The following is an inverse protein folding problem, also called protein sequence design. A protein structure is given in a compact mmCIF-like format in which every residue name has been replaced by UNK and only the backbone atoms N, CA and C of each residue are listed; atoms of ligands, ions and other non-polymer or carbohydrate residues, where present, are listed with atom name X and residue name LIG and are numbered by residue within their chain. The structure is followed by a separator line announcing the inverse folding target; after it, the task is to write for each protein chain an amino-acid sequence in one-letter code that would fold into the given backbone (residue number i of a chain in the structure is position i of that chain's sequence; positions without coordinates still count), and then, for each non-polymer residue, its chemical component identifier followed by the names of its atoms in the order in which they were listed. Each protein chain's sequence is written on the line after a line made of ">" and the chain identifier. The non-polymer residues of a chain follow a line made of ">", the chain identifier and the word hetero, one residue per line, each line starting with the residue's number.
data_IF_146990699635
#
_entry.id   IF_146990699635
#
_cell.length_a   1.000
_cell.length_b   1.000
_cell.length_c   1.000
_cell.angle_alpha   90.00
_cell.angle_beta   90.00
_cell.angle_gamma   90.00
#
_symmetry.space_group_name_H-M   'P 1'
#
loop_
_entity.id
_entity.type
_entity.pdbx_description
1 polymer ?
#
# COMPACT_ATOMS: atom_id res chain seq x y z
N UNK A 1 -1.00 -9.74 -17.21
CA UNK A 1 -2.25 -9.17 -17.32
C UNK A 1 -3.98 -9.46 -17.45
N UNK A 2 -5.13 -8.95 -17.39
CA UNK A 2 -6.01 -8.98 -17.38
C UNK A 2 -6.98 -8.11 -18.64
N UNK A 3 -6.91 -8.51 -19.52
CA UNK A 3 -7.50 -7.92 -20.13
C UNK A 3 -9.08 -6.70 -19.84
N UNK A 4 -8.86 -5.39 -20.17
CA UNK A 4 -10.14 -4.54 -19.47
C UNK A 4 -11.00 -4.92 -20.63
N UNK A 5 -12.07 -5.86 -20.08
CA UNK A 5 -13.18 -5.49 -21.25
C UNK A 5 -14.23 -4.46 -21.32
N UNK A 6 -13.81 -3.39 -22.07
CA UNK A 6 -14.65 -2.11 -22.17
C UNK A 6 -15.80 -2.60 -23.25
N UNK A 7 -16.69 -2.28 -22.86
CA UNK A 7 -18.51 -2.25 -23.65
C UNK A 7 -17.90 -1.46 -24.72
N UNK A 8 -18.69 -2.14 -26.13
CA UNK A 8 -18.89 -0.99 -27.05
C UNK A 8 -20.55 -0.42 -26.54
N UNK A 9 -21.05 0.74 -27.57
CA UNK A 9 -21.87 1.59 -27.20
C UNK A 9 -23.15 0.71 -26.74
N UNK A 10 -23.28 -0.44 -28.17
CA UNK A 10 -24.66 -0.98 -28.82
C UNK A 10 -24.78 -1.90 -27.27
N UNK A 11 -23.50 -2.30 -27.00
CA UNK A 11 -23.48 -3.50 -25.84
C UNK A 11 -23.84 -2.91 -24.76
N UNK A 12 -23.63 -1.81 -24.58
CA UNK A 12 -23.50 -0.71 -23.07
C UNK A 12 -25.23 -0.65 -23.07
N UNK A 13 -25.46 0.44 -24.20
CA UNK A 13 -27.24 0.54 -24.04
C UNK A 13 -27.76 -0.88 -23.77
N UNK A 14 -28.04 -1.95 -24.49
CA UNK A 14 -28.63 -3.33 -24.62
C UNK A 14 -28.63 -3.81 -22.87
N UNK A 15 -27.60 -3.64 -22.49
CA UNK A 15 -26.94 -4.31 -20.93
C UNK A 15 -27.59 -3.26 -19.87
N UNK A 16 -28.22 -2.14 -20.60
CA UNK A 16 -29.05 -0.79 -19.53
C UNK A 16 -30.32 -0.53 -20.19
N UNK A 17 -31.24 -1.28 -19.89
CA UNK A 17 -32.61 -0.66 -20.27
C UNK A 17 -33.09 0.46 -19.91
N UNK A 18 -32.70 0.61 -18.65
CA UNK A 18 -33.14 1.75 -17.49
C UNK A 18 -32.78 3.20 -17.48
N UNK A 19 -31.64 3.17 -18.55
CA UNK A 19 -30.47 4.47 -18.49
C UNK A 19 -30.57 4.89 -19.93
N UNK A 20 -30.80 6.45 -20.02
CA UNK A 20 -30.68 7.45 -20.61
C UNK A 20 -29.18 7.74 -21.34
N UNK A 21 -29.31 7.48 -22.92
CA UNK A 21 -28.07 8.13 -23.20
C UNK A 21 -28.12 9.55 -23.08
N UNK A 22 -27.08 10.14 -22.27
CA UNK A 22 -26.61 11.63 -22.11
C UNK A 22 -25.03 11.88 -22.05
N UNK A 23 -24.55 13.33 -22.77
CA UNK A 23 -23.55 14.11 -22.80
C UNK A 23 -23.55 14.94 -21.53
N UNK A 24 -22.52 14.89 -20.97
CA UNK A 24 -22.36 16.26 -20.23
C UNK A 24 -21.16 17.14 -21.15
N UNK A 25 -22.36 18.62 -21.48
CA UNK A 25 -22.01 19.51 -22.37
C UNK A 25 -20.64 20.31 -21.79
N UNK A 26 -20.51 20.21 -20.67
CA UNK A 26 -18.82 20.88 -19.83
C UNK A 26 -17.52 20.12 -20.38
N UNK A 27 -18.07 19.09 -20.50
CA UNK A 27 -16.79 17.78 -20.48
C UNK A 27 -16.48 17.09 -21.56
N UNK A 28 -17.50 17.35 -22.45
CA UNK A 28 -17.69 16.44 -23.90
C UNK A 28 -17.93 14.92 -23.18
N UNK A 29 -18.36 14.54 -21.99
CA UNK A 29 -18.32 13.11 -21.70
C UNK A 29 -19.45 12.22 -21.94
N UNK A 30 -20.15 11.25 -22.62
CA UNK A 30 -20.88 9.90 -22.38
C UNK A 30 -21.06 9.60 -21.49
N UNK A 31 -22.54 8.91 -21.08
CA UNK A 31 -22.62 8.09 -20.33
C UNK A 31 -24.27 7.70 -20.34
N UNK A 32 -24.43 6.85 -19.40
CA UNK A 32 -25.35 5.98 -19.71
C UNK A 32 -26.23 6.47 -18.18
N UNK A 33 -27.26 7.24 -17.89
CA UNK A 33 -27.45 7.35 -16.62
C UNK A 33 -28.88 6.91 -16.37
N UNK A 34 -29.33 6.70 -15.18
CA UNK A 34 -30.64 5.95 -14.86
C UNK A 34 -31.64 7.20 -15.23
N UNK A 35 -33.03 6.78 -15.25
CA UNK A 35 -33.91 7.54 -16.09
C UNK A 35 -34.97 8.26 -14.47
N UNK A 36 -34.48 7.54 -13.92
CA UNK A 36 -35.32 8.11 -12.66
C UNK A 36 -34.05 7.85 -11.14
N UNK A 37 -33.85 8.68 -10.13
CA UNK A 37 -33.37 8.55 -8.61
C UNK A 37 -33.78 7.38 -8.06
N UNK A 38 -32.54 6.77 -7.55
CA UNK A 38 -32.73 5.75 -6.33
C UNK A 38 -32.44 6.23 -5.33
N UNK A 39 -32.99 5.76 -4.01
CA UNK A 39 -32.91 6.42 -2.94
C UNK A 39 -31.61 5.42 -1.99
N UNK A 40 -30.56 6.10 -1.72
CA UNK A 40 -28.91 5.49 -1.43
C UNK A 40 -29.15 5.73 0.29
N UNK A 41 -29.24 4.78 1.32
CA UNK A 41 -29.44 4.79 2.65
C UNK A 41 -27.78 4.96 3.24
N UNK A 42 -27.45 5.79 3.92
CA UNK A 42 -26.40 6.15 4.72
C UNK A 42 -26.39 6.43 5.66
N UNK A 43 -26.44 5.50 7.01
CA UNK A 43 -26.90 5.55 7.99
C UNK A 43 -28.33 6.23 8.84
N UNK A 44 -27.80 7.72 8.78
CA UNK A 44 -29.24 8.40 9.30
C UNK A 44 -29.66 9.19 7.69
N UNK A 45 -29.03 9.05 6.48
CA UNK A 45 -29.36 10.15 5.90
C UNK A 45 -30.28 9.23 4.67
N UNK A 46 -31.25 9.67 3.96
CA UNK A 46 -31.65 9.17 2.28
C UNK A 46 -31.42 10.41 1.78
N UNK A 47 -30.38 9.49 0.52
CA UNK A 47 -30.02 10.70 -0.65
C UNK A 47 -30.51 9.87 -2.00
N UNK A 48 -30.78 10.68 -2.91
CA UNK A 48 -31.45 10.13 -4.17
C UNK A 48 -29.71 10.72 -4.95
N UNK A 49 -30.23 9.83 -5.34
CA UNK A 49 -28.65 9.10 -5.79
C UNK A 49 -28.98 8.77 -7.52
N UNK A 50 -28.37 8.80 -8.86
CA UNK A 50 -28.32 8.65 -10.16
C UNK A 50 -26.83 7.64 -10.16
N UNK A 51 -26.94 6.32 -10.57
CA UNK A 51 -26.48 5.44 -11.41
C UNK A 51 -26.04 6.23 -12.84
N UNK A 52 -24.94 6.38 -13.14
CA UNK A 52 -23.94 6.73 -14.71
C UNK A 52 -23.02 5.83 -14.66
N UNK A 53 -23.06 5.10 -15.76
CA UNK A 53 -22.64 3.90 -16.62
C UNK A 53 -21.52 4.59 -17.28
N UNK A 54 -20.25 4.41 -17.52
CA UNK A 54 -19.29 5.15 -18.42
C UNK A 54 -18.50 3.53 -19.09
N UNK A 55 -17.21 4.31 -19.88
CA UNK A 55 -16.50 2.81 -20.14
C UNK A 55 -15.18 2.21 -19.54
N UNK A 56 -15.09 3.39 -18.33
CA UNK A 56 -14.38 3.32 -17.32
C UNK A 56 -14.92 2.79 -15.80
N UNK A 57 -16.22 2.33 -15.98
CA UNK A 57 -17.02 1.90 -14.67
C UNK A 57 -18.02 2.58 -14.61
N UNK A 58 -18.94 2.11 -13.52
CA UNK A 58 -20.42 2.72 -12.19
C UNK A 58 -19.96 3.73 -11.84
N UNK A 59 -20.61 4.87 -11.74
CA UNK A 59 -20.47 5.72 -10.63
C UNK A 59 -21.74 6.71 -9.85
N UNK A 60 -22.30 6.88 -9.01
CA UNK A 60 -23.23 7.68 -8.16
C UNK A 60 -22.87 9.03 -8.33
N UNK A 61 -23.74 9.50 -8.99
CA UNK A 61 -24.43 11.17 -9.03
C UNK A 61 -25.52 12.00 -8.16
N UNK A 62 -25.13 12.43 -7.03
CA UNK A 62 -26.63 13.06 -6.43
C UNK A 62 -27.40 13.69 -7.32
N UNK A 63 -28.96 13.65 -6.93
CA UNK A 63 -30.14 14.19 -7.87
C UNK A 63 -29.68 15.64 -8.35
N UNK A 64 -29.65 16.14 -6.62
CA UNK A 64 -29.43 18.11 -6.89
C UNK A 64 -28.01 18.08 -7.84
N UNK A 65 -27.16 17.38 -7.89
CA UNK A 65 -25.87 17.47 -8.26
C UNK A 65 -26.15 17.31 -10.25
N UNK A 66 -26.65 16.45 -10.40
CA UNK A 66 -27.31 15.95 -12.03
C UNK A 66 -28.34 17.40 -12.31
N UNK A 67 -29.36 17.66 -11.73
CA UNK A 67 -29.84 18.32 -12.00
C UNK A 67 -29.14 19.88 -12.11
N UNK A 68 -28.31 19.87 -11.11
CA UNK A 68 -27.44 21.70 -11.72
C UNK A 68 -26.66 21.44 -12.50
N UNK A 69 -25.98 20.22 -13.41
CA UNK A 69 -24.81 19.92 -14.18
C UNK A 69 -25.13 20.09 -15.33
N UNK A 70 -24.62 20.12 -16.33
CA UNK A 70 -24.54 20.10 -18.01
C UNK A 70 -25.03 19.02 -18.97
N UNK A 71 -26.05 17.56 -17.68
CA UNK A 71 -26.30 16.91 -18.18
C UNK A 71 -27.33 17.14 -20.05
N UNK A 72 -27.45 16.17 -20.84
CA UNK A 72 -28.12 16.57 -21.73
C UNK A 72 -28.51 15.48 -22.49
N UNK A 73 -29.76 14.80 -22.74
CA UNK A 73 -30.28 13.38 -23.47
C UNK A 73 -29.23 13.56 -24.97
N UNK A 74 -28.98 12.64 -25.66
CA UNK A 74 -28.36 12.50 -26.63
C UNK A 74 -29.08 11.12 -27.60
N UNK A 75 -29.18 11.45 -29.11
CA UNK A 75 -29.13 10.45 -29.68
C UNK A 75 -28.11 9.14 -29.38
N UNK A 76 -29.00 7.80 -29.29
CA UNK A 76 -27.92 6.87 -29.96
C UNK A 76 -26.74 7.14 -31.27
N UNK A 77 -26.61 7.53 -31.99
CA UNK A 77 -25.49 7.62 -32.87
C UNK A 77 -24.39 8.41 -32.27
N UNK A 78 -24.86 9.65 -31.90
CA UNK A 78 -24.01 10.53 -30.85
C UNK A 78 -23.12 10.32 -29.96
N UNK A 79 -24.09 9.29 -29.43
CA UNK A 79 -23.52 8.54 -28.28
C UNK A 79 -22.56 7.36 -28.39
N UNK A 80 -22.77 6.49 -29.26
CA UNK A 80 -22.10 5.66 -29.78
C UNK A 80 -20.98 6.15 -29.95
N UNK A 81 -20.81 7.34 -30.67
CA UNK A 81 -19.54 7.78 -31.16
C UNK A 81 -18.82 8.44 -30.08
N UNK A 82 -19.05 8.92 -29.57
CA UNK A 82 -18.63 9.80 -27.73
C UNK A 82 -18.09 7.97 -27.08
N UNK A 83 -19.31 7.32 -26.87
CA UNK A 83 -18.27 6.14 -25.79
C UNK A 83 -17.58 5.16 -26.21
N UNK A 84 -17.79 5.11 -27.74
CA UNK A 84 -16.47 4.30 -28.26
C UNK A 84 -15.42 4.66 -28.57
N UNK A 85 -15.32 6.17 -29.12
CA UNK A 85 -13.94 6.48 -28.87
C UNK A 85 -13.14 7.33 -26.98
N UNK A 86 -13.79 7.08 -26.18
CA UNK A 86 -13.63 7.70 -25.34
C UNK A 86 -12.85 5.64 -24.46
N UNK A 87 -14.31 4.78 -24.92
CA UNK A 87 -13.66 3.22 -24.60
C UNK A 87 -12.06 3.01 -25.50
N UNK A 88 -12.14 3.33 -26.52
CA UNK A 88 -10.74 2.85 -27.58
C UNK A 88 -9.73 3.59 -26.90
N UNK A 89 -10.16 4.75 -26.16
CA UNK A 89 -9.06 5.45 -25.47
C UNK A 89 -8.17 5.02 -24.07
N UNK A 90 -9.71 4.36 -23.54
CA UNK A 90 -8.80 3.53 -22.39
C UNK A 90 -7.87 2.95 -22.41
N UNK A 91 -7.21 2.34 -21.15
CA UNK A 91 -5.75 1.06 -21.21
C UNK A 91 -6.63 -0.14 -21.24
N UNK A 92 -6.25 -0.66 -22.50
CA UNK A 92 -6.60 -1.92 -22.36
C UNK A 92 -6.32 -3.42 -21.92
N UNK A 93 -5.33 -2.95 -20.63
CA UNK A 93 -4.35 -3.74 -20.08
C UNK A 93 -4.38 -3.18 -18.30
N UNK A 94 -4.49 -3.70 -17.35
CA UNK A 94 -4.54 -2.92 -16.39
C UNK A 94 -3.21 -4.31 -15.53
N UNK A 95 -2.08 -3.50 -14.76
CA UNK A 95 -1.24 -4.12 -13.88
C UNK A 95 -2.20 -4.19 -12.78
N UNK A 96 -2.20 -5.22 -11.73
CA UNK A 96 -2.26 -4.90 -10.48
C UNK A 96 -1.07 -6.05 -10.15
N UNK A 97 -0.54 -5.53 -8.54
CA UNK A 97 0.79 -6.44 -7.98
C UNK A 97 0.15 -6.95 -7.16
N UNK A 98 0.44 -8.42 -7.19
CA UNK A 98 0.09 -9.42 -6.14
C UNK A 98 1.19 -10.16 -5.50
N UNK A 99 0.79 -9.84 -3.75
CA UNK A 99 1.97 -10.43 -3.02
C UNK A 99 1.50 -11.81 -2.75
N UNK A 100 2.51 -12.85 -3.24
CA UNK A 100 1.97 -14.31 -2.83
C UNK A 100 3.17 -15.33 -1.71
N UNK A 101 2.33 -15.36 -0.70
CA UNK A 101 3.53 -16.33 -0.17
C UNK A 101 2.97 -18.05 -0.80
N UNK A 102 4.28 -18.33 -1.01
CA UNK A 102 4.43 -19.90 -1.02
C UNK A 102 5.35 -20.94 -0.75
N UNK A 103 5.29 -22.11 -0.80
CA UNK A 103 6.04 -23.06 -0.15
C UNK A 103 5.33 -23.48 1.60
N UNK A 104 6.23 -23.80 2.72
CA UNK A 104 6.23 -24.22 3.87
C UNK A 104 5.26 -23.53 4.14
N UNK A 105 3.97 -23.49 4.62
CA UNK A 105 3.52 -22.19 5.41
C UNK A 105 3.41 -22.61 7.13
N UNK A 106 3.19 -24.19 7.19
CA UNK A 106 3.03 -24.34 8.46
C UNK A 106 3.79 -24.39 9.20
N UNK A 107 5.16 -23.89 9.51
CA UNK A 107 6.54 -23.73 10.17
C UNK A 107 5.95 -22.13 10.77
N UNK A 108 5.68 -21.34 10.17
CA UNK A 108 5.60 -19.98 10.24
C UNK A 108 3.82 -19.88 10.48
N UNK A 109 2.79 -20.57 10.37
CA UNK A 109 1.40 -20.45 10.17
C UNK A 109 1.03 -19.69 11.47
N UNK A 110 1.15 -19.22 12.40
CA UNK A 110 1.23 -18.02 14.02
C UNK A 110 1.53 -16.41 13.02
N UNK A 111 1.91 -16.26 12.28
CA UNK A 111 2.89 -15.12 11.63
C UNK A 111 2.53 -14.69 10.63
N UNK A 112 1.40 -15.70 9.76
CA UNK A 112 1.14 -14.69 8.82
C UNK A 112 -0.16 -13.60 9.35
N UNK A 113 -0.15 -12.94 8.38
CA UNK A 113 -1.19 -11.74 8.88
C UNK A 113 -2.78 -12.54 8.19
N UNK A 114 -4.22 -12.45 8.92
CA UNK A 114 -5.04 -13.29 8.90
C UNK A 114 -6.46 -11.93 7.72
N UNK A 115 -5.61 -10.51 7.46
CA UNK A 115 -6.17 -9.90 6.91
C UNK A 115 -7.09 -9.95 5.04
N UNK A 116 -6.16 -11.53 4.62
CA UNK A 116 -6.75 -11.95 3.37
C UNK A 116 -6.27 -13.22 3.59
N UNK A 117 -7.49 -14.76 3.07
CA UNK A 117 -7.13 -15.38 3.21
C UNK A 117 -7.29 -16.68 2.01
N UNK A 118 -7.28 -15.75 0.76
CA UNK A 118 -7.56 -16.00 -0.63
C UNK A 118 -6.03 -16.91 -1.10
N UNK A 119 -6.38 -18.12 -1.65
CA UNK A 119 -5.21 -18.96 -2.14
C UNK A 119 -5.60 -18.89 -3.52
N UNK A 120 -4.60 -18.73 -4.35
CA UNK A 120 -4.09 -18.13 -5.85
C UNK A 120 -3.39 -19.07 -6.33
N UNK A 121 -3.72 -19.78 -7.62
CA UNK A 121 -2.83 -20.09 -8.23
C UNK A 121 -2.66 -19.53 -9.53
N UNK A 122 -1.10 -19.05 -9.63
CA UNK A 122 -0.63 -18.02 -10.80
C UNK A 122 0.07 -18.97 -11.44
N UNK A 123 -0.13 -18.99 -12.85
CA UNK A 123 1.10 -19.59 -14.03
C UNK A 123 1.15 -18.59 -14.62
N UNK A 124 2.86 -17.65 -14.36
CA UNK A 124 3.13 -16.69 -15.09
C UNK A 124 3.56 -17.24 -16.56
N UNK A 125 3.97 -16.47 -17.61
CA UNK A 125 4.39 -17.09 -19.06
C UNK A 125 5.59 -17.23 -18.86
N UNK A 126 6.08 -18.58 -19.12
CA UNK A 126 7.61 -19.04 -19.18
C UNK A 126 7.85 -19.47 -18.62
N UNK A 127 7.81 -19.36 -16.83
CA UNK A 127 7.27 -20.13 -15.53
C UNK A 127 6.20 -21.22 -15.02
N UNK A 128 6.90 -22.05 -14.34
CA UNK A 128 6.52 -23.22 -13.40
C UNK A 128 5.13 -22.24 -13.05
N UNK A 129 3.70 -23.03 -12.75
CA UNK A 129 2.58 -22.44 -11.94
C UNK A 129 3.12 -22.52 -10.33
N UNK A 130 2.50 -21.91 -9.62
CA UNK A 130 3.01 -21.23 -8.50
C UNK A 130 1.57 -21.53 -7.61
N UNK A 131 1.77 -21.69 -6.13
CA UNK A 131 0.15 -21.63 -5.83
C UNK A 131 0.69 -20.86 -3.91
N UNK A 132 0.28 -20.09 -3.67
CA UNK A 132 0.02 -19.42 -2.31
C UNK A 132 -0.87 -18.67 -1.79
N UNK A 133 -1.16 -18.45 -0.97
CA UNK A 133 -2.00 -17.14 -0.14
C UNK A 133 -1.54 -16.13 -0.40
N UNK A 134 -2.77 -15.15 -0.68
CA UNK A 134 -2.05 -13.80 -0.48
C UNK A 134 -2.31 -12.59 0.36
N UNK A 135 -1.29 -11.56 0.51
CA UNK A 135 -0.92 -11.17 1.22
C UNK A 135 -1.21 -9.49 1.43
N UNK A 136 -1.27 -8.64 1.53
CA UNK A 136 -1.15 -7.11 1.65
C UNK A 136 0.58 -6.59 1.51
N UNK A 137 0.67 -5.83 0.89
CA UNK A 137 2.24 -5.73 0.84
C UNK A 137 2.96 -5.38 2.09
N UNK A 138 2.24 -4.69 2.94
CA UNK A 138 2.78 -4.44 4.30
C UNK A 138 2.62 -5.96 5.24
N UNK A 139 2.56 -6.87 4.89
CA UNK A 139 2.30 -8.37 5.64
C UNK A 139 3.11 -9.18 5.03
N UNK A 140 3.80 -9.11 3.39
CA UNK A 140 4.16 -9.49 2.97
C UNK A 140 5.98 -8.97 3.20
N UNK A 141 5.59 -7.63 3.34
CA UNK A 141 7.05 -6.80 4.00
C UNK A 141 7.42 -7.70 5.46
N UNK A 142 6.42 -7.90 6.28
CA UNK A 142 6.56 -8.01 7.37
C UNK A 142 7.18 -9.51 7.22
N UNK A 143 6.82 -10.64 6.76
CA UNK A 143 7.34 -11.46 6.54
C UNK A 143 8.90 -12.01 5.78
N UNK A 144 9.01 -10.88 4.93
CA UNK A 144 10.22 -11.35 4.05
C UNK A 144 11.32 -10.54 5.86
N UNK A 145 11.29 -9.66 6.35
CA UNK A 145 11.97 -9.09 7.49
C UNK A 145 12.39 -10.06 8.37
N UNK A 146 11.11 -10.61 9.06
CA UNK A 146 11.28 -11.91 9.57
C UNK A 146 12.02 -13.44 9.39
N UNK A 147 11.63 -13.60 8.13
CA UNK A 147 12.31 -14.93 7.78
C UNK A 147 13.52 -15.29 6.83
N UNK A 148 13.55 -14.12 5.94
CA UNK A 148 14.31 -13.95 4.46
C UNK A 148 15.39 -13.15 4.53
N UNK A 149 15.52 -12.15 5.65
CA UNK A 149 16.65 -11.05 5.63
C UNK A 149 17.00 -12.24 6.83
N UNK A 150 18.34 -12.93 6.72
CA UNK A 150 19.33 -13.43 7.49
C UNK A 150 20.36 -12.36 7.72
N UNK A 151 20.54 -11.49 6.94
CA UNK A 151 21.27 -10.54 6.84
C UNK A 151 21.20 -9.60 6.33
N UNK A 152 20.38 -8.02 7.15
CA UNK A 152 19.74 -6.96 6.27
C UNK A 152 21.20 -6.37 5.80
N UNK A 153 21.25 -5.59 4.44
CA UNK A 153 22.44 -4.94 3.65
C UNK A 153 21.69 -3.36 4.25
N UNK A 154 20.72 -2.99 4.03
CA UNK A 154 20.49 -1.40 3.99
C UNK A 154 19.99 -1.09 5.26
N UNK A 155 19.89 0.05 5.70
CA UNK A 155 19.11 0.85 6.92
C UNK A 155 17.98 0.36 6.98
N UNK A 156 17.65 0.80 5.81
CA UNK A 156 15.64 0.31 5.62
C UNK A 156 15.36 -0.83 6.40
N UNK A 157 16.49 -2.40 5.78
CA UNK A 157 16.07 -3.53 6.03
C UNK A 157 16.38 -3.96 7.24
N UNK A 158 17.44 -3.21 8.03
CA UNK A 158 17.18 -3.08 9.50
C UNK A 158 16.26 -2.48 10.43
N UNK A 159 15.95 -1.38 9.83
CA UNK A 159 14.98 -0.86 10.60
C UNK A 159 13.30 -1.70 10.59
N UNK A 160 13.27 -2.55 8.93
CA UNK A 160 12.21 -3.41 8.74
C UNK A 160 12.04 -4.69 9.59
N UNK A 161 13.25 -4.66 9.64
CA UNK A 161 13.72 -6.54 10.44
C UNK A 161 13.49 -6.23 12.11
N UNK A 162 13.69 -4.89 12.41
CA UNK A 162 14.07 -4.56 14.01
C UNK A 162 12.91 -4.57 14.61
N UNK A 163 11.90 -3.43 13.25
CA UNK A 163 10.12 -3.54 13.70
C UNK A 163 9.37 -5.05 13.85
N UNK A 164 9.61 -5.76 12.90
CA UNK A 164 9.50 -7.58 12.55
C UNK A 164 9.44 -8.42 13.57
N UNK A 165 10.25 -8.16 14.08
CA UNK A 165 10.90 -9.27 15.29
C UNK A 165 11.32 -8.66 16.50
N UNK A 166 11.86 -9.60 17.44
CA UNK A 166 12.09 -9.13 18.93
C UNK A 166 13.63 -9.62 18.99
N UNK A 167 14.00 -10.23 18.20
CA UNK A 167 15.35 -10.61 17.93
C UNK A 167 16.28 -9.70 17.79
N UNK A 168 17.43 -9.68 18.12
CA UNK A 168 18.24 -8.59 18.37
C UNK A 168 18.97 -8.49 16.29
N UNK A 169 19.13 -7.47 15.57
CA UNK A 169 19.49 -6.97 14.45
C UNK A 169 20.92 -6.27 14.45
N UNK A 170 21.52 -7.36 13.62
CA UNK A 170 23.23 -6.41 14.24
C UNK A 170 23.08 -5.26 12.81
N UNK A 171 23.87 -4.27 13.49
CA UNK A 171 23.84 -2.99 12.95
C UNK A 171 25.14 -2.85 12.36
N UNK A 172 26.38 -4.06 12.65
CA UNK A 172 27.87 -3.58 12.63
C UNK A 172 28.74 -3.07 13.77
N UNK A 173 29.85 -2.95 13.98
CA UNK A 173 30.38 -2.46 14.98
C UNK A 173 30.38 -2.24 16.31
N UNK A 174 29.39 -4.22 16.96
CA UNK A 174 29.07 -4.11 17.37
C UNK A 174 27.64 -4.00 18.51
N UNK A 175 26.97 -2.79 17.60
CA UNK A 175 25.94 -2.37 17.92
C UNK A 175 24.49 -3.37 17.05
N UNK A 176 23.80 -3.54 17.95
CA UNK A 176 22.46 -4.27 17.54
C UNK A 176 21.19 -3.56 17.52
N UNK A 177 20.22 -3.45 16.83
CA UNK A 177 18.88 -3.25 16.61
C UNK A 177 17.71 -4.00 17.62
N UNK A 178 17.50 -3.78 18.27
CA UNK A 178 16.10 -4.84 19.11
C UNK A 178 14.96 -3.83 19.43
N UNK A 179 14.07 -4.52 18.96
CA UNK A 179 12.59 -3.81 19.57
C UNK A 179 12.21 -4.34 20.99
N UNK A 180 11.96 -3.47 21.66
CA UNK A 180 11.15 -4.11 23.25
C UNK A 180 10.13 -3.10 23.91
N UNK A 181 9.25 -3.43 24.69
CA UNK A 181 8.47 -2.88 25.45
C UNK A 181 8.89 -2.02 26.58
N UNK A 182 8.70 -0.73 26.86
CA UNK A 182 9.67 -0.14 28.07
C UNK A 182 8.08 0.62 28.16
N UNK A 183 7.81 0.21 29.75
CA UNK A 183 6.74 0.81 30.38
C UNK A 183 5.15 1.11 29.35
N UNK A 184 5.10 -0.06 28.63
CA UNK A 184 3.87 -0.06 28.06
C UNK A 184 4.35 0.48 26.87
N UNK A 185 5.07 1.26 26.69
CA UNK A 185 5.29 2.05 25.05
C UNK A 185 6.23 1.00 24.33
N UNK A 186 6.22 0.72 22.63
CA UNK A 186 7.23 0.15 21.70
C UNK A 186 8.64 0.91 21.82
N UNK A 187 9.96 0.35 22.13
CA UNK A 187 11.03 1.12 21.68
C UNK A 187 11.50 0.61 20.90
N UNK A 188 13.05 1.20 20.12
CA UNK A 188 13.68 0.44 19.33
C UNK A 188 15.16 0.73 20.33
N UNK A 189 15.30 -0.32 20.48
CA UNK A 189 16.94 -0.06 21.93
C UNK A 189 17.56 -0.51 20.92
N UNK A 190 18.95 0.18 20.78
CA UNK A 190 20.60 0.64 20.43
C UNK A 190 21.27 -0.64 21.54
N UNK A 191 21.56 -1.62 21.63
CA UNK A 191 22.24 -2.84 21.90
C UNK A 191 23.50 -2.21 22.00
N UNK A 192 24.40 -2.42 22.65
CA UNK A 192 25.87 -2.47 22.92
C UNK A 192 26.98 -1.35 22.96
N UNK A 193 25.86 -0.20 22.96
CA UNK A 193 26.66 1.42 22.51
C UNK A 193 27.37 1.26 24.28
N UNK A 194 28.89 1.65 24.23
CA UNK A 194 29.47 1.71 25.15
C UNK A 194 29.63 3.68 25.30
N UNK A 195 29.94 3.55 26.76
CA UNK A 195 29.69 5.19 27.18
C UNK A 195 30.46 6.09 26.15
N UNK A 196 31.29 6.39 25.09
CA UNK A 196 31.83 6.80 24.41
C UNK A 196 31.24 7.28 23.33
N UNK A 197 30.05 6.01 22.86
CA UNK A 197 29.20 6.33 21.72
C UNK A 197 28.14 6.33 22.09
N UNK A 198 27.41 6.75 23.60
CA UNK A 198 26.16 7.38 23.82
C UNK A 198 26.27 8.79 23.18
N UNK A 199 26.93 9.89 23.80
CA UNK A 199 26.86 10.87 23.50
C UNK A 199 26.87 10.99 21.97
N UNK A 200 28.01 10.05 20.47
CA UNK A 200 27.47 10.69 19.32
C UNK A 200 26.46 9.85 19.04
N UNK A 201 25.86 9.18 19.76
CA UNK A 201 24.06 8.45 19.24
C UNK A 201 23.34 9.95 19.50
N UNK A 202 23.15 10.13 20.63
CA UNK A 202 22.50 11.43 21.31
C UNK A 202 22.67 12.46 19.90
N UNK A 203 24.07 12.64 19.96
CA UNK A 203 23.99 14.15 18.64
C UNK A 203 23.41 13.90 17.31
N UNK A 204 23.01 12.00 16.95
CA UNK A 204 22.92 11.72 15.97
C UNK A 204 21.37 11.72 15.45
N UNK A 205 20.35 12.04 16.74
CA UNK A 205 19.13 11.87 17.24
C UNK A 205 18.18 11.05 18.30
N UNK A 206 19.61 10.24 18.63
CA UNK A 206 18.89 8.71 19.81
C UNK A 206 19.02 9.58 21.10
N UNK A 207 17.90 8.84 22.17
CA UNK A 207 17.54 9.65 23.18
C UNK A 207 17.69 8.52 24.33
N UNK A 208 17.97 8.61 25.72
CA UNK A 208 18.07 7.61 26.23
C UNK A 208 17.65 7.69 27.45
N UNK A 209 17.49 6.34 28.13
CA UNK A 209 16.41 6.73 29.52
C UNK A 209 17.17 5.66 30.17
N UNK A 210 17.08 5.86 31.83
CA UNK A 210 17.43 5.00 33.02
C UNK A 210 16.31 3.70 32.87
N UNK A 211 16.79 2.66 32.85
CA UNK A 211 16.00 1.25 32.90
C UNK A 211 16.35 0.53 34.01
N UNK A 212 16.04 0.23 35.06
CA UNK A 212 16.19 -1.21 36.09
C UNK A 212 17.96 -0.52 36.20
N UNK A 213 18.65 0.86 36.51
CA UNK A 213 19.55 1.19 36.74
C UNK A 213 20.40 1.20 35.78
N UNK A 214 20.25 0.90 34.30
CA UNK A 214 21.07 1.16 33.31
C UNK A 214 20.78 2.17 32.24
N UNK A 215 21.72 2.96 31.99
CA UNK A 215 21.54 4.19 30.80
C UNK A 215 21.29 2.84 29.27
N UNK A 216 20.38 2.91 29.00
CA UNK A 216 19.71 2.71 27.66
C UNK A 216 19.26 3.57 26.65
N UNK A 217 19.80 3.20 25.14
CA UNK A 217 20.05 4.05 23.97
C UNK A 217 18.94 2.86 23.16
N UNK A 218 17.64 4.42 22.55
CA UNK A 218 17.18 4.03 21.71
C UNK A 218 17.10 4.95 20.92
N UNK A 219 16.64 4.54 19.38
CA UNK A 219 16.37 4.79 18.37
C UNK A 219 15.04 5.50 18.13
N UNK A 220 14.79 6.77 17.60
CA UNK A 220 13.35 7.80 17.83
C UNK A 220 12.38 7.05 16.88
N UNK A 221 11.38 6.54 16.89
CA UNK A 221 9.98 6.18 15.80
C UNK A 221 8.77 6.63 16.54
N UNK A 222 8.12 6.44 15.12
CA UNK A 222 7.00 7.26 14.98
C UNK A 222 6.73 8.35 13.94
N UNK A 223 5.18 8.67 14.21
CA UNK A 223 4.53 9.95 13.18
C UNK A 223 5.35 11.21 13.05
N UNK A 224 5.97 11.37 12.00
CA UNK A 224 7.09 13.03 11.59
C UNK A 224 8.39 12.28 11.81
N UNK A 225 8.93 11.60 12.36
CA UNK A 225 10.28 11.28 12.39
C UNK A 225 10.66 10.25 11.46
N UNK A 226 11.82 10.51 10.78
CA UNK A 226 12.79 9.95 9.44
C UNK A 226 13.66 9.18 10.73
N UNK A 227 13.34 7.89 11.09
CA UNK A 227 13.81 6.70 11.41
C UNK A 227 15.07 6.41 11.11
N UNK A 228 14.48 6.07 9.47
CA UNK A 228 15.23 5.35 8.51
C UNK A 228 16.68 6.36 8.03
N UNK A 229 16.37 7.53 8.41
CA UNK A 229 17.75 8.57 8.27
C UNK A 229 18.76 8.57 9.02
N UNK A 230 18.56 8.79 10.56
CA UNK A 230 18.73 8.32 11.76
C UNK A 230 19.38 7.67 11.63
N UNK A 231 19.14 5.83 11.59
CA UNK A 231 19.53 4.86 11.13
C UNK A 231 20.50 4.62 10.30
N UNK A 232 20.78 5.72 8.99
CA UNK A 232 21.43 5.86 7.72
C UNK A 232 22.84 6.10 8.54
N UNK A 233 22.37 7.31 9.02
CA UNK A 233 23.27 8.06 9.71
C UNK A 233 24.47 6.82 10.41
N UNK A 234 23.76 6.27 11.75
CA UNK A 234 24.41 5.36 12.48
C UNK A 234 25.27 4.37 12.02
N UNK A 235 24.70 3.66 10.89
CA UNK A 235 25.25 2.87 9.99
C UNK A 235 26.39 3.53 9.00
N UNK A 236 26.38 4.82 8.34
CA UNK A 236 27.17 5.30 7.65
C UNK A 236 28.24 5.68 8.04
N UNK A 237 28.37 6.12 9.46
CA UNK A 237 29.60 7.05 10.21
C UNK A 237 30.84 5.25 10.06
N UNK A 238 30.07 4.25 9.73
CA UNK A 238 31.16 3.11 9.72
C UNK A 238 32.06 3.04 8.46
N UNK A 239 31.71 3.54 7.66
CA UNK A 239 33.03 3.74 6.75
C UNK A 239 33.59 5.20 6.64
N UNK A 240 33.72 5.90 7.36
CA UNK A 240 34.61 7.27 6.76
C UNK A 240 35.78 6.82 8.07
N UNK A 241 35.25 6.58 9.15
CA UNK A 241 36.58 6.37 10.48
C UNK A 241 37.54 5.12 10.21
N UNK A 242 36.88 4.02 9.08
CA UNK A 242 38.16 3.00 8.84
C UNK A 242 39.31 3.96 7.68
N UNK A 243 38.76 4.65 6.70
CA UNK A 243 39.91 5.16 5.91
C UNK A 243 40.77 6.37 6.64
N UNK A 244 40.55 6.90 7.54
CA UNK A 244 41.65 7.42 8.41
C UNK A 244 42.61 7.15 9.65
N UNK A 245 42.18 5.83 9.84
CA UNK A 245 42.95 5.16 10.74
C UNK A 245 43.96 4.28 10.11
N UNK A 246 43.83 4.19 8.69
CA UNK A 246 44.99 3.20 7.75
C UNK A 246 45.53 4.37 6.53
N UNK A 247 45.85 6.05 7.05
CA UNK A 247 46.38 6.69 6.75
C UNK A 247 47.52 7.40 7.28
#
# INVERSE_FOLDING_TARGET
>A
TDPVHVLGAEEAISRNPDKLPMVNRASGRAALISARPMQMYDEDIVTLMRKAVRPNGSSYLEETRFGSSAWENIGKPEFARLWDAEAASLPKTTTTKLYLLTGLLLPIWKDIPTTNERIYRVTPDGATAMIGRTLSEQGAAALRARFLVSNPQTPQEMLTAALGTTAPVDLGRGLTLTRRRVAGEMRLELGGADKGMIDGLKALGCFTEIIAFQLRVFLPHGDGIDTGRILARIVGQGTTKAAEQAA
#
